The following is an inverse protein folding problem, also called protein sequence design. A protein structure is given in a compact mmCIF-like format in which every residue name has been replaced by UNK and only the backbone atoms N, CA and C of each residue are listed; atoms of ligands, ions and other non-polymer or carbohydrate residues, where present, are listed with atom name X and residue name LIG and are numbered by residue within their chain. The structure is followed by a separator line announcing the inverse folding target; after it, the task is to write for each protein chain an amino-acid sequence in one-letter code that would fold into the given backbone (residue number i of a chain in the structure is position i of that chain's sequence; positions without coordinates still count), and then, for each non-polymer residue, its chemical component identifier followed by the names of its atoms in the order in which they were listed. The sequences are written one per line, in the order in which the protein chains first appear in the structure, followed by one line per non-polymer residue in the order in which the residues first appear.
data_IF_652746185187
#
_entry.id   IF_652746185187
#
_cell.length_a   1.000
_cell.length_b   1.000
_cell.length_c   1.000
_cell.angle_alpha   90.00
_cell.angle_beta   90.00
_cell.angle_gamma   90.00
#
_symmetry.space_group_name_H-M   'P 1'
#
loop_
_entity.id
_entity.type
_entity.pdbx_description
1 polymer ?
#
# COMPACT_ATOMS: atom_id res chain seq x y z
N UNK A 1 0.89 -8.97 -21.40
CA UNK A 1 -1.08 -8.71 -20.35
C UNK A 1 -1.04 -7.84 -19.06
N UNK A 2 -1.76 -7.11 -18.87
CA UNK A 2 -1.51 -6.20 -17.85
C UNK A 2 -1.87 -7.00 -16.40
N UNK A 3 -0.73 -6.68 -15.80
CA UNK A 3 -1.09 -7.54 -14.11
C UNK A 3 -1.87 -6.65 -13.41
N UNK A 4 -2.73 -7.08 -12.54
CA UNK A 4 -3.96 -6.05 -12.01
C UNK A 4 -3.06 -5.94 -10.07
N UNK A 5 -3.01 -5.20 -9.89
CA UNK A 5 -2.93 -4.15 -8.63
C UNK A 5 -3.20 -4.70 -7.53
N UNK A 6 -2.45 -5.32 -6.52
CA UNK A 6 -3.30 -6.01 -5.64
C UNK A 6 -3.18 -4.92 -4.32
N UNK A 7 -3.97 -4.40 -3.39
CA UNK A 7 -4.39 -3.56 -2.69
C UNK A 7 -4.63 -3.91 -1.55
N UNK A 8 -3.88 -3.44 -0.45
CA UNK A 8 -4.20 -4.24 1.05
C UNK A 8 -4.77 -2.89 1.55
N UNK A 9 -5.59 -2.53 2.23
CA UNK A 9 -6.17 -1.71 2.90
C UNK A 9 -6.45 -1.92 4.31
N UNK A 10 -6.03 -1.24 4.94
CA UNK A 10 -5.46 -1.27 6.74
C UNK A 10 -6.27 -0.25 7.78
N UNK A 11 -7.24 -0.65 8.03
CA UNK A 11 -8.48 0.41 8.49
C UNK A 11 -9.95 -0.25 8.61
N UNK A 12 -10.83 0.73 9.25
CA UNK A 12 -12.34 0.43 9.20
C UNK A 12 -13.00 0.04 7.80
N UNK A 13 -13.97 -0.66 8.04
CA UNK A 13 -14.34 -1.46 6.57
C UNK A 13 -15.46 -0.55 5.89
N UNK A 14 -15.37 0.44 6.54
CA UNK A 14 -16.72 1.74 5.75
C UNK A 14 -16.18 2.46 4.70
N UNK A 15 -14.43 3.03 5.06
CA UNK A 15 -14.11 3.37 4.02
C UNK A 15 -13.47 2.36 2.88
N UNK A 16 -13.17 1.11 3.27
CA UNK A 16 -12.58 0.16 2.35
C UNK A 16 -14.25 0.25 1.45
N UNK A 17 -15.17 0.12 1.70
CA UNK A 17 -16.37 -0.07 0.38
C UNK A 17 -16.55 1.54 -0.02
N UNK A 18 -15.95 2.20 0.47
CA UNK A 18 -15.86 3.43 -0.24
C UNK A 18 -15.07 3.61 -2.12
N UNK A 19 -14.07 3.25 -0.80
CA UNK A 19 -12.85 3.32 -1.84
C UNK A 19 -13.19 2.19 -3.18
N UNK A 20 -13.36 1.51 -2.51
CA UNK A 20 -13.90 0.19 -3.64
C UNK A 20 -14.95 0.34 -4.65
N UNK A 21 -15.84 1.42 -4.58
CA UNK A 21 -16.84 2.03 -5.51
C UNK A 21 -16.01 2.41 -6.84
N UNK A 22 -14.80 3.00 -6.89
CA UNK A 22 -14.21 3.88 -7.47
C UNK A 22 -12.90 3.03 -8.23
N UNK A 23 -12.72 1.39 -7.69
CA UNK A 23 -12.15 0.95 -8.39
C UNK A 23 -12.76 -0.11 -9.74
N UNK A 24 -11.74 0.01 -10.73
CA UNK A 24 -12.68 -1.43 -11.40
C UNK A 24 -13.31 -2.93 -11.21
N UNK A 25 -14.08 -3.28 -11.91
CA UNK A 25 -14.43 -4.45 -11.17
C UNK A 25 -12.94 -5.23 -11.39
N UNK A 26 -12.18 -5.67 -11.89
CA UNK A 26 -11.22 -6.35 -11.96
C UNK A 26 -10.00 -5.79 -10.90
N UNK A 27 -9.99 -4.83 -10.45
CA UNK A 27 -9.86 -4.04 -9.44
C UNK A 27 -9.87 -4.33 -8.33
N UNK A 28 -11.61 -4.48 -8.14
CA UNK A 28 -11.93 -5.13 -6.83
C UNK A 28 -12.01 -6.38 -6.27
N UNK A 29 -11.45 -7.41 -7.17
CA UNK A 29 -11.26 -8.57 -6.62
C UNK A 29 -9.76 -8.76 -6.13
N UNK A 30 -8.81 -7.19 -6.38
CA UNK A 30 -7.79 -7.71 -5.62
C UNK A 30 -7.64 -6.45 -4.41
N UNK A 31 -8.61 -6.44 -3.97
CA UNK A 31 -8.61 -5.07 -2.91
C UNK A 31 -9.09 -5.93 -1.88
N UNK A 32 -8.21 -5.75 -1.33
CA UNK A 32 -8.12 -6.47 0.52
C UNK A 32 -8.15 -6.09 1.69
N UNK A 33 -9.12 -6.17 2.70
CA UNK A 33 -8.71 -5.33 3.92
C UNK A 33 -8.65 -6.10 5.29
N UNK A 34 -7.76 -5.34 6.07
CA UNK A 34 -7.57 -5.79 7.13
C UNK A 34 -8.33 -4.67 8.67
N UNK A 35 -8.67 -5.50 9.66
CA UNK A 35 -8.72 -4.19 10.69
C UNK A 35 -8.03 -3.64 11.45
N UNK A 36 -6.83 -4.79 11.66
CA UNK A 36 -5.73 -4.64 12.83
C UNK A 36 -4.28 -6.07 12.40
N UNK A 37 -3.33 -5.74 13.40
CA UNK A 37 -2.12 -6.46 13.29
C UNK A 37 -2.40 -7.59 13.37
N UNK A 38 -3.08 -8.32 13.99
CA UNK A 38 -3.68 -9.98 13.70
C UNK A 38 -4.30 -10.20 12.65
N UNK A 39 -5.51 -9.74 11.72
CA UNK A 39 -5.75 -10.01 10.38
C UNK A 39 -4.80 -9.91 9.58
N UNK A 40 -3.92 -8.92 9.98
CA UNK A 40 -2.90 -9.01 8.29
C UNK A 40 -1.90 -10.03 8.74
N UNK A 41 -1.49 -10.47 9.83
CA UNK A 41 -0.66 -11.30 10.10
C UNK A 41 -1.42 -13.15 10.03
N UNK A 42 -2.91 -12.89 10.03
CA UNK A 42 -3.27 -13.94 9.47
C UNK A 42 -3.57 -14.24 8.08
N UNK A 43 -3.23 -13.51 7.08
CA UNK A 43 -3.54 -13.42 5.74
C UNK A 43 -2.52 -14.66 5.15
N UNK A 44 -2.58 -15.92 4.25
CA UNK A 44 -3.02 -16.54 3.53
C UNK A 44 -1.44 -16.31 3.12
N UNK A 45 -0.61 -17.12 2.74
CA UNK A 45 0.90 -16.88 2.22
C UNK A 45 0.73 -17.07 0.97
N UNK A 46 -0.27 -17.41 0.51
CA UNK A 46 -0.19 -16.86 -1.18
C UNK A 46 -0.53 -15.79 -1.49
N UNK A 47 -1.15 -14.64 -0.36
CA UNK A 47 -1.36 -13.04 -0.86
C UNK A 47 -0.01 -12.82 -1.49
N UNK A 48 -0.07 -12.19 -2.41
CA UNK A 48 0.60 -11.01 -2.74
C UNK A 48 -0.19 -9.47 -2.52
N UNK A 49 0.55 -8.61 -2.67
CA UNK A 49 0.46 -7.28 -2.15
C UNK A 49 1.36 -6.16 -2.85
N UNK A 50 0.95 -5.01 -3.45
CA UNK A 50 1.67 -4.71 -4.38
C UNK A 50 1.82 -3.10 -3.45
N UNK A 51 0.38 -2.52 -3.05
CA UNK A 51 0.19 -1.10 -2.45
C UNK A 51 -0.35 -2.12 -1.45
N UNK A 52 0.11 -1.41 -0.22
CA UNK A 52 -1.21 -0.94 1.30
C UNK A 52 -1.42 0.13 1.60
N UNK A 53 -2.32 0.53 2.54
CA UNK A 53 -3.02 2.10 2.69
C UNK A 53 -3.01 1.92 4.20
N UNK A 54 -2.55 2.34 4.56
CA UNK A 54 -3.04 2.76 6.00
C UNK A 54 -3.90 3.85 6.36
N UNK A 55 -5.27 3.77 6.42
CA UNK A 55 -6.39 4.45 6.67
C UNK A 55 -6.19 5.21 8.67
N UNK A 56 -6.36 6.51 8.40
CA UNK A 56 -6.08 7.53 9.93
C UNK A 56 -7.10 6.19 10.86
N UNK A 57 -8.07 5.69 10.88
CA UNK A 57 -8.66 4.40 11.69
C UNK A 57 -8.09 3.91 11.83
N UNK A 58 -7.18 2.69 10.97
CA UNK A 58 -6.07 2.12 11.75
C UNK A 58 -5.67 2.20 13.30
N UNK A 59 -5.24 1.43 14.31
CA UNK A 59 -5.02 1.62 15.55
C UNK A 59 -3.44 2.00 15.44
N UNK A 60 -3.32 3.58 15.71
CA UNK A 60 -1.86 4.19 15.81
C UNK A 60 -0.81 3.08 16.63
N UNK A 61 -1.06 2.30 17.42
CA UNK A 61 -0.13 1.34 18.43
C UNK A 61 0.33 0.40 17.88
N UNK A 62 -0.38 -0.07 16.39
CA UNK A 62 -0.29 -0.78 15.42
C UNK A 62 0.84 -0.60 14.64
N UNK A 63 0.67 0.65 13.81
CA UNK A 63 0.99 1.08 13.00
C UNK A 63 2.58 1.14 12.45
N UNK A 64 3.02 0.87 13.31
CA UNK A 64 4.93 0.83 12.94
C UNK A 64 5.03 -0.90 13.34
N UNK A 65 4.48 -1.71 13.80
CA UNK A 65 4.82 -3.13 13.55
C UNK A 65 4.02 -3.82 12.40
N UNK A 66 2.83 -3.25 11.84
CA UNK A 66 2.24 -3.71 10.88
C UNK A 66 3.06 -3.03 9.65
N UNK A 67 3.46 -1.93 9.47
CA UNK A 67 4.58 -1.35 8.40
C UNK A 67 5.41 -2.29 8.29
N UNK A 68 6.61 -2.63 9.45
CA UNK A 68 7.57 -3.32 9.37
C UNK A 68 7.43 -4.66 8.93
N UNK A 69 6.04 -5.01 9.89
CA UNK A 69 5.69 -6.46 8.93
C UNK A 69 5.45 -6.69 7.20
N UNK A 70 4.99 -5.47 6.87
CA UNK A 70 4.57 -5.49 5.33
C UNK A 70 6.12 -5.47 4.69
N UNK A 71 6.93 -4.87 5.04
CA UNK A 71 7.70 -4.30 4.58
C UNK A 71 9.06 -5.72 4.39
N UNK A 72 8.57 -6.42 5.40
CA UNK A 72 9.46 -8.06 5.49
C UNK A 72 8.49 -8.83 4.35
N UNK A 73 7.15 -8.98 4.67
CA UNK A 73 6.41 -9.76 3.57
C UNK A 73 6.43 -9.37 2.47
N UNK A 74 6.58 -8.43 2.13
CA UNK A 74 6.47 -8.26 0.74
C UNK A 74 7.29 -7.14 0.25
N UNK A 75 8.44 -7.34 -0.09
CA UNK A 75 9.62 -6.03 -0.02
C UNK A 75 9.00 -5.04 -0.54
N UNK A 76 8.71 -5.65 -1.97
CA UNK A 76 8.40 -4.55 -2.99
C UNK A 76 7.30 -3.90 -3.03
N UNK A 77 6.50 -4.34 -1.78
CA UNK A 77 4.90 -3.35 -1.67
C UNK A 77 5.29 -1.62 -1.79
N UNK A 78 4.51 -0.95 -2.00
CA UNK A 78 4.53 0.47 -1.87
C UNK A 78 3.41 0.81 -0.97
N UNK A 79 3.76 1.11 0.35
CA UNK A 79 2.92 1.83 1.24
C UNK A 79 2.01 3.12 1.56
N UNK A 80 1.38 3.43 1.60
CA UNK A 80 0.69 4.90 1.62
C UNK A 80 -0.01 5.22 2.83
N UNK A 81 0.38 6.12 3.76
CA UNK A 81 -0.54 6.35 4.70
C UNK A 81 -1.07 7.55 4.80
N UNK A 82 -2.83 7.11 5.39
CA UNK A 82 -3.61 8.61 5.05
C UNK A 82 -3.58 9.14 6.85
N UNK A 83 -3.22 10.16 6.81
CA UNK A 83 -3.40 10.93 8.02
C UNK A 83 -2.03 11.22 8.56
N UNK A 84 -2.19 12.16 10.17
CA UNK A 84 -0.99 12.76 9.91
C UNK A 84 -0.40 11.23 10.99
N UNK A 85 -0.71 10.16 11.08
CA UNK A 85 0.18 9.41 11.87
C UNK A 85 1.66 9.06 11.08
N UNK A 86 1.13 9.26 9.53
CA UNK A 86 2.59 9.30 9.20
C UNK A 86 3.88 10.31 9.81
N UNK A 87 3.43 11.04 11.04
CA UNK A 87 4.62 11.03 11.44
C UNK A 87 5.59 10.60 12.85
N UNK A 88 4.00 9.36 13.12
CA UNK A 88 4.80 8.29 14.37
C UNK A 88 5.69 6.95 13.06
N UNK A 89 5.89 7.60 12.34
CA UNK A 89 6.29 6.20 11.51
C UNK A 89 8.02 7.04 10.86
N UNK A 90 8.88 6.13 10.64
CA UNK A 90 10.41 6.21 10.32
C UNK A 90 10.26 6.21 8.75
N UNK A 91 11.22 7.58 8.09
CA UNK A 91 10.77 7.40 6.66
C UNK A 91 10.79 5.87 5.93
N UNK A 92 12.03 5.30 6.10
CA UNK A 92 12.35 3.77 5.29
C UNK A 92 10.39 3.24 5.51
N UNK A 93 9.58 3.13 6.24
CA UNK A 93 8.70 2.46 6.77
C UNK A 93 7.15 2.85 6.11
N UNK A 94 7.16 3.72 4.90
CA UNK A 94 6.43 4.36 4.35
C UNK A 94 6.82 4.95 3.02
N UNK A 95 6.11 5.05 1.89
CA UNK A 95 6.65 5.74 0.93
C UNK A 95 6.30 6.74 0.33
N UNK A 96 5.09 6.74 0.64
CA UNK A 96 4.02 8.34 0.34
C UNK A 96 3.04 8.49 1.65
N UNK A 97 2.88 10.09 1.97
CA UNK A 97 1.72 10.23 2.69
C UNK A 97 1.01 11.17 2.33
N UNK A 98 -0.87 11.32 2.88
CA UNK A 98 -1.54 11.98 2.67
C UNK A 98 -2.56 12.37 3.53
N UNK A 99 -3.11 13.93 3.82
CA UNK A 99 -4.10 13.92 4.58
C UNK A 99 -5.21 13.30 4.56
N UNK A 100 -5.95 13.33 5.99
CA UNK A 100 -6.86 12.32 6.16
C UNK A 100 -8.73 12.86 5.06
N UNK A 101 -8.12 13.72 4.72
CA UNK A 101 -9.42 14.40 3.92
C UNK A 101 -9.36 13.69 2.39
N UNK A 102 -8.33 12.99 2.01
CA UNK A 102 -7.99 12.45 0.75
C UNK A 102 -9.52 12.05 0.13
N UNK A 103 -10.42 12.22 -0.64
CA UNK A 103 -11.09 11.29 -1.20
C UNK A 103 -11.01 10.21 -2.01
N UNK A 104 -11.86 8.57 -1.87
CA UNK A 104 -12.00 7.78 -2.73
C UNK A 104 -10.84 8.02 -3.87
N UNK A 105 -11.76 8.72 -4.80
CA UNK A 105 -11.14 8.80 -6.18
C UNK A 105 -9.17 9.15 -6.16
N UNK A 106 -9.54 10.19 -5.16
CA UNK A 106 -8.10 10.79 -5.03
C UNK A 106 -6.89 10.00 -4.53
N UNK A 107 -7.69 9.02 -3.52
CA UNK A 107 -6.44 7.93 -3.17
C UNK A 107 -6.23 7.05 -4.35
N UNK A 108 -7.77 6.40 -4.98
CA UNK A 108 -7.37 5.39 -6.08
C UNK A 108 -5.86 5.81 -7.36
N UNK A 109 -6.16 7.34 -7.62
CA UNK A 109 -4.85 8.08 -8.66
C UNK A 109 -3.79 8.33 -7.83
N UNK A 110 -3.59 8.28 -6.44
CA UNK A 110 -2.11 8.39 -5.40
C UNK A 110 -1.63 6.91 -5.72
N UNK A 111 -2.74 6.12 -5.73
CA UNK A 111 -2.25 4.46 -5.58
C UNK A 111 -1.51 4.04 -7.07
N UNK A 112 -2.73 4.71 -7.78
CA UNK A 112 -1.71 4.45 -9.78
C UNK A 112 -0.38 5.38 -9.99
N UNK A 113 -0.36 6.36 -9.46
CA UNK A 113 0.71 7.54 -9.35
C UNK A 113 2.05 6.80 -8.95
N UNK A 114 1.56 6.28 -7.73
CA UNK A 114 2.81 5.66 -6.69
C UNK A 114 3.57 4.07 -7.30
N UNK A 115 2.34 3.42 -7.73
CA UNK A 115 3.00 2.41 -8.82
C UNK A 115 3.38 2.46 -9.98
N UNK A 116 3.09 3.45 -10.72
CA UNK A 116 3.81 4.23 -11.72
C UNK A 116 5.57 4.40 -11.93
N UNK A 117 5.56 5.29 -10.67
CA UNK A 117 6.73 5.79 -10.14
C UNK A 117 7.80 4.60 -9.80
N UNK A 118 7.05 3.47 -9.35
CA UNK A 118 7.66 2.32 -8.40
C UNK A 118 8.07 1.23 -9.45
N UNK A 119 7.41 1.37 -11.04
CA UNK A 119 8.05 0.57 -11.73
C UNK A 119 9.03 1.82 -13.14
N UNK A 120 9.09 2.51 -12.85
CA UNK A 120 10.39 3.12 -12.88
C UNK A 120 11.22 3.04 -12.41
N UNK A 121 11.76 3.31 -11.04
CA UNK A 121 12.22 3.21 -9.87
C UNK A 121 13.22 2.08 -10.94
N UNK A 122 12.08 1.03 -10.64
CA UNK A 122 12.67 -0.63 -10.94
C UNK A 122 13.50 -0.55 -11.99
N UNK A 123 13.02 0.07 -13.04
CA UNK A 123 13.65 -0.11 -14.57
C UNK A 123 14.76 0.84 -14.08
N UNK A 124 15.40 1.74 -13.68
CA UNK A 124 16.34 2.61 -13.58
C UNK A 124 17.25 1.60 -13.11
N UNK A 125 17.15 1.02 -11.79
CA UNK A 125 17.98 0.12 -11.19
C UNK A 125 18.55 -0.78 -12.04
N UNK A 126 17.61 -1.31 -12.33
CA UNK A 126 17.73 -2.97 -13.30
C UNK A 126 18.87 -2.20 -14.05
N UNK A 127 18.99 -1.08 -14.40
CA UNK A 127 19.75 -0.80 -15.99
C UNK A 127 20.99 -0.19 -15.62
N UNK A 128 20.50 0.38 -14.33
CA UNK A 128 21.92 1.32 -13.70
C UNK A 128 23.03 -0.48 -12.79
N UNK A 129 21.95 -1.38 -12.42
CA UNK A 129 23.03 -2.22 -12.12
C UNK A 129 23.89 -2.79 -13.33
N UNK A 130 23.01 -3.22 -14.48
CA UNK A 130 24.22 -3.45 -15.63
C UNK A 130 24.99 -2.72 -15.48
N UNK A 131 25.49 -1.15 -15.90
CA UNK A 131 26.29 -0.43 -15.85
C UNK A 131 27.68 -0.35 -14.82
N UNK A 132 27.43 -0.25 -13.79
CA UNK A 132 27.76 -0.32 -12.94
C UNK A 132 28.80 -1.33 -12.37
N UNK A 133 28.63 -2.61 -13.08
CA UNK A 133 29.39 -3.83 -13.02
C UNK A 133 29.90 -3.95 -13.89
N UNK A 134 30.13 -3.62 -15.46
CA UNK A 134 30.78 -3.36 -16.53
C UNK A 134 32.15 -2.65 -16.33
#
# INVERSE_FOLDING_TARGET
MRKTTKVLSLGIEEWRNEVREFLAPKQRDCFLGVNNLWDLCSLPQAVSVDVAVFHHSFALHNLRHSAEYIRRRWPDAVILVIGEQAKQLDDPLYDDKTSSGISPDGLVRMIETSMAARRRIRRKVRFGMGSDRG
#
